data_IF_039501957379
#
_entry.id   IF_039501957379
#
_cell.length_a   1.000
_cell.length_b   1.000
_cell.length_c   1.000
_cell.angle_alpha   90.00
_cell.angle_beta   90.00
_cell.angle_gamma   90.00
#
_symmetry.space_group_name_H-M   'P 1'
#
loop_
_entity.id
_entity.type
_entity.pdbx_description
1 polymer ?
#
# COMPACT_ATOMS: atom_id res chain seq x y z
N UNK A 1 13.08 17.78 -63.16
CA UNK A 1 13.51 18.44 -64.74
C UNK A 1 15.12 17.15 -64.60
N UNK A 2 14.89 16.32 -65.04
CA UNK A 2 15.66 16.29 -66.84
C UNK A 2 17.40 15.70 -66.71
N UNK A 3 17.48 14.45 -66.89
CA UNK A 3 16.72 14.02 -68.11
C UNK A 3 17.27 12.04 -68.36
N UNK A 4 16.11 11.56 -68.82
CA UNK A 4 16.69 10.11 -69.56
C UNK A 4 17.72 10.28 -70.65
N UNK A 5 18.18 9.09 -70.84
CA UNK A 5 18.40 8.30 -72.18
C UNK A 5 18.86 6.60 -72.30
N UNK A 6 18.03 6.24 -72.33
CA UNK A 6 18.19 4.84 -73.18
C UNK A 6 18.51 5.38 -74.08
N UNK A 7 19.64 3.91 -75.26
CA UNK A 7 19.42 2.79 -75.44
C UNK A 7 20.27 2.20 -76.67
N UNK A 8 19.91 0.74 -76.86
CA UNK A 8 21.33 -0.18 -77.65
C UNK A 8 21.93 0.21 -78.79
N UNK A 9 22.68 -0.49 -79.02
CA UNK A 9 22.92 -1.12 -80.51
C UNK A 9 24.53 -1.20 -80.74
N UNK A 10 24.59 -2.49 -80.78
CA UNK A 10 24.73 -3.61 -81.77
C UNK A 10 26.08 -3.11 -82.92
N UNK A 11 27.13 -4.40 -83.08
CA UNK A 11 27.14 -4.54 -84.53
C UNK A 11 28.95 -5.11 -85.21
N UNK A 12 29.15 -6.20 -85.21
CA UNK A 12 29.37 -6.51 -86.18
C UNK A 12 31.39 -6.42 -86.48
N UNK A 13 31.99 -7.92 -86.56
CA UNK A 13 33.23 -7.78 -87.94
C UNK A 13 33.90 -9.63 -86.55
N UNK A 14 34.17 -10.29 -87.73
CA UNK A 14 33.91 -11.03 -88.65
C UNK A 14 34.72 -12.56 -88.93
N UNK A 15 34.22 -13.12 -89.23
CA UNK A 15 34.99 -14.40 -90.36
C UNK A 15 36.23 -15.32 -90.31
N UNK A 16 36.18 -16.00 -89.95
CA UNK A 16 36.94 -17.17 -90.50
C UNK A 16 38.62 -17.75 -89.84
N UNK A 17 39.17 -18.52 -89.29
CA UNK A 17 39.03 -19.65 -89.14
C UNK A 17 40.63 -20.52 -89.46
N UNK A 18 41.12 -21.42 -88.85
CA UNK A 18 42.14 -22.43 -89.09
C UNK A 18 42.83 -21.88 -88.49
N UNK A 19 44.20 -22.33 -87.29
CA UNK A 19 44.32 -23.62 -86.91
C UNK A 19 44.85 -24.60 -85.73
N UNK A 20 44.17 -25.22 -84.93
CA UNK A 20 44.77 -26.05 -84.75
C UNK A 20 45.98 -26.59 -83.91
N UNK A 21 45.58 -27.30 -82.64
CA UNK A 21 46.05 -28.20 -82.02
C UNK A 21 46.20 -28.38 -80.17
N UNK A 22 45.62 -29.29 -79.48
CA UNK A 22 45.58 -30.00 -78.63
C UNK A 22 45.87 -29.32 -77.13
N UNK A 23 45.83 -29.78 -76.07
CA UNK A 23 45.03 -31.26 -75.53
C UNK A 23 44.82 -30.75 -73.94
N UNK A 24 43.11 -30.82 -73.10
CA UNK A 24 43.00 -31.48 -71.81
C UNK A 24 43.13 -30.07 -70.76
N UNK A 25 41.98 -31.11 -69.17
CA UNK A 25 41.67 -30.56 -68.28
C UNK A 25 39.92 -30.21 -67.83
N UNK A 26 39.94 -31.67 -67.27
CA UNK A 26 38.34 -31.63 -67.13
C UNK A 26 38.56 -30.78 -65.66
N UNK A 27 37.46 -30.04 -65.08
CA UNK A 27 37.30 -29.44 -63.21
C UNK A 27 37.37 -30.62 -62.44
N UNK A 28 38.45 -30.39 -61.95
CA UNK A 28 38.81 -30.71 -60.61
C UNK A 28 37.86 -31.59 -59.31
N UNK A 29 37.77 -32.63 -58.44
CA UNK A 29 36.90 -33.28 -57.55
C UNK A 29 36.45 -31.73 -56.09
N UNK A 30 37.93 -31.30 -56.33
CA UNK A 30 38.02 -29.88 -55.13
C UNK A 30 37.04 -29.04 -55.37
N UNK A 31 36.33 -28.33 -57.08
CA UNK A 31 35.24 -27.15 -56.34
C UNK A 31 34.14 -27.93 -56.39
N UNK A 32 33.69 -28.91 -56.48
CA UNK A 32 32.60 -29.54 -56.14
C UNK A 32 32.08 -29.53 -54.74
N UNK A 33 33.38 -29.95 -53.44
CA UNK A 33 33.38 -29.94 -52.27
C UNK A 33 33.01 -28.60 -51.61
N UNK A 34 33.51 -27.32 -52.14
CA UNK A 34 33.71 -25.89 -52.06
C UNK A 34 31.67 -25.88 -52.12
N UNK A 35 31.56 -25.97 -53.03
CA UNK A 35 30.23 -25.54 -53.71
C UNK A 35 29.12 -26.47 -52.20
N UNK A 36 29.26 -27.62 -52.49
CA UNK A 36 28.33 -28.10 -51.37
C UNK A 36 28.42 -28.22 -49.75
N UNK A 37 29.58 -27.24 -49.31
CA UNK A 37 29.51 -26.84 -48.10
C UNK A 37 28.81 -25.87 -48.24
N UNK A 38 29.20 -24.78 -48.98
CA UNK A 38 28.35 -23.35 -48.52
C UNK A 38 26.78 -23.55 -48.88
N UNK A 39 26.47 -24.59 -49.63
CA UNK A 39 25.36 -24.89 -49.24
C UNK A 39 24.59 -25.91 -48.42
N UNK A 40 25.67 -26.15 -47.45
CA UNK A 40 25.12 -26.89 -46.18
C UNK A 40 25.22 -26.08 -45.16
N UNK A 41 26.07 -24.31 -45.15
CA UNK A 41 25.95 -24.04 -43.92
C UNK A 41 25.05 -22.72 -44.13
N UNK A 42 24.26 -22.54 -45.71
CA UNK A 42 23.12 -21.72 -45.88
C UNK A 42 21.85 -22.08 -45.55
N UNK A 43 21.87 -23.24 -45.69
CA UNK A 43 20.68 -24.40 -45.35
C UNK A 43 20.47 -24.04 -44.04
N UNK A 44 21.40 -24.58 -42.97
CA UNK A 44 21.71 -24.14 -41.30
C UNK A 44 21.42 -23.36 -40.97
N UNK A 45 21.68 -22.09 -41.15
CA UNK A 45 21.61 -20.62 -40.58
C UNK A 45 20.18 -20.54 -40.80
N UNK A 46 19.02 -20.63 -42.02
CA UNK A 46 18.45 -21.03 -42.88
C UNK A 46 17.26 -21.17 -41.55
N UNK A 47 17.37 -22.71 -41.33
CA UNK A 47 16.53 -23.47 -40.21
C UNK A 47 16.67 -22.97 -38.77
N UNK A 48 17.80 -22.29 -37.86
CA UNK A 48 17.79 -21.32 -37.04
C UNK A 48 16.97 -20.31 -37.57
N UNK A 49 16.97 -19.51 -37.99
CA UNK A 49 16.91 -18.21 -38.42
C UNK A 49 15.26 -18.15 -37.93
N UNK A 50 14.67 -19.23 -38.98
CA UNK A 50 13.06 -19.59 -38.71
C UNK A 50 12.34 -20.43 -37.10
N UNK A 51 13.63 -21.16 -36.25
CA UNK A 51 13.25 -21.43 -35.31
C UNK A 51 13.11 -20.55 -34.56
N UNK A 52 14.00 -19.32 -34.77
CA UNK A 52 13.49 -18.18 -33.61
C UNK A 52 12.50 -17.47 -33.82
N UNK A 53 12.11 -16.76 -34.89
CA UNK A 53 11.27 -16.58 -35.76
C UNK A 53 9.56 -16.72 -35.46
N UNK A 54 9.81 -18.24 -35.25
CA UNK A 54 8.95 -18.92 -35.16
C UNK A 54 8.41 -18.96 -33.21
N UNK A 55 9.83 -19.16 -32.46
CA UNK A 55 9.86 -19.06 -30.95
C UNK A 55 8.99 -17.51 -30.60
N UNK A 56 9.10 -17.01 -31.56
CA UNK A 56 8.46 -15.18 -31.41
C UNK A 56 7.06 -15.47 -31.46
N UNK A 57 6.59 -15.94 -32.50
CA UNK A 57 5.52 -16.27 -32.55
C UNK A 57 4.39 -16.85 -31.61
N UNK A 58 5.24 -17.77 -30.95
CA UNK A 58 4.22 -18.81 -30.17
C UNK A 58 4.71 -18.45 -28.77
N UNK A 59 4.83 -17.60 -28.67
CA UNK A 59 4.77 -16.84 -27.01
C UNK A 59 3.31 -16.04 -26.94
N UNK A 60 2.49 -16.92 -25.94
CA UNK A 60 1.43 -16.46 -26.26
C UNK A 60 1.38 -14.93 -25.69
N UNK A 61 1.03 -13.69 -26.35
CA UNK A 61 0.83 -12.86 -25.77
C UNK A 61 0.19 -12.65 -24.51
N UNK A 62 1.22 -13.51 -23.45
CA UNK A 62 1.03 -13.06 -22.09
C UNK A 62 0.28 -11.27 -22.22
N UNK A 63 -0.96 -11.36 -22.46
CA UNK A 63 -1.31 -10.10 -21.69
C UNK A 63 -1.09 -9.81 -20.03
N UNK A 64 0.12 -9.17 -19.93
CA UNK A 64 0.23 -8.28 -18.99
C UNK A 64 -0.76 -7.56 -19.38
N UNK A 65 -1.77 -7.52 -18.82
CA UNK A 65 -2.90 -5.90 -18.73
C UNK A 65 -2.54 -5.46 -17.09
N UNK A 66 -2.10 -4.78 -17.32
CA UNK A 66 -1.70 -3.83 -15.79
C UNK A 66 -2.81 -3.12 -15.32
N UNK A 67 -3.90 -3.55 -15.69
CA UNK A 67 -5.17 -2.82 -16.45
C UNK A 67 -6.81 -3.62 -16.18
N UNK A 68 -6.40 -4.88 -15.62
CA UNK A 68 -7.55 -5.25 -15.44
C UNK A 68 -8.66 -4.92 -14.02
N UNK A 69 -9.52 -3.96 -14.65
CA UNK A 69 -10.96 -3.33 -13.52
C UNK A 69 -10.66 -4.30 -12.25
N UNK A 70 -10.39 -4.14 -11.06
CA UNK A 70 -10.89 -4.69 -9.32
C UNK A 70 -12.18 -4.77 -9.15
N UNK A 71 -12.90 -5.04 -9.04
CA UNK A 71 -14.09 -4.58 -8.38
C UNK A 71 -14.16 -4.78 -7.17
N UNK A 72 -15.31 -3.87 -5.81
CA UNK A 72 -15.40 -4.57 -4.89
C UNK A 72 -15.82 -6.13 -4.21
N UNK A 73 -15.52 -6.50 -3.44
CA UNK A 73 -15.69 -7.66 -3.19
C UNK A 73 -16.95 -7.82 -3.26
N UNK A 74 -17.92 -8.53 -3.05
CA UNK A 74 -18.68 -9.68 -3.14
C UNK A 74 -19.37 -10.29 -1.55
N UNK A 75 -18.41 -10.31 -0.84
CA UNK A 75 -18.37 -10.67 0.14
C UNK A 75 -17.13 -11.02 1.24
N UNK A 76 -17.60 -11.30 2.81
CA UNK A 76 -16.65 -11.43 3.91
C UNK A 76 -15.08 -10.19 3.31
N UNK A 77 -15.87 -9.14 3.31
CA UNK A 77 -14.45 -7.83 3.19
C UNK A 77 -15.22 -6.98 5.25
N UNK A 78 -14.34 -6.85 5.22
CA UNK A 78 -13.97 -5.73 6.82
C UNK A 78 -12.91 -4.19 6.33
N UNK A 79 -13.69 -3.22 6.63
CA UNK A 79 -12.56 -2.11 6.46
C UNK A 79 -12.64 -1.11 7.97
N UNK A 80 -11.32 -1.73 8.57
CA UNK A 80 -10.76 -0.90 9.41
C UNK A 80 -10.48 0.45 9.54
N UNK A 81 -11.01 1.25 10.49
CA UNK A 81 -10.73 2.24 10.49
C UNK A 81 -10.44 2.62 11.67
N UNK A 82 -9.83 3.77 11.94
CA UNK A 82 -9.33 4.60 12.87
C UNK A 82 -9.84 6.48 13.19
N UNK A 83 -10.55 6.78 13.76
CA UNK A 83 -11.08 8.42 13.41
C UNK A 83 -10.92 8.76 15.19
N UNK A 84 -10.47 10.07 15.04
CA UNK A 84 -10.30 10.73 16.24
C UNK A 84 -10.18 12.21 16.07
N UNK A 85 -10.34 12.87 16.92
CA UNK A 85 -10.46 14.61 17.64
C UNK A 85 -8.84 15.26 17.67
N UNK A 86 -8.13 15.87 16.78
CA UNK A 86 -6.93 16.66 16.58
C UNK A 86 -6.43 17.67 17.53
N UNK A 87 -7.40 17.80 18.33
CA UNK A 87 -6.83 18.54 19.85
C UNK A 87 -6.07 17.74 20.49
N UNK A 88 -4.79 18.04 20.42
CA UNK A 88 -3.83 17.72 21.18
C UNK A 88 -4.33 17.58 22.87
N UNK A 89 -4.99 17.86 23.04
CA UNK A 89 -5.64 18.25 24.74
C UNK A 89 -6.39 17.40 25.08
N UNK A 90 -7.54 16.67 23.72
CA UNK A 90 -8.22 15.93 24.33
C UNK A 90 -8.06 14.31 24.01
N UNK A 91 -7.46 13.95 23.04
CA UNK A 91 -7.27 12.44 23.26
C UNK A 91 -8.15 11.72 22.82
N UNK A 92 -9.44 12.26 22.35
CA UNK A 92 -10.50 11.41 22.04
C UNK A 92 -10.66 10.66 20.69
N UNK A 93 -11.04 9.59 20.58
CA UNK A 93 -10.66 8.57 19.14
C UNK A 93 -11.34 7.23 19.28
N UNK A 94 -11.49 6.87 18.35
CA UNK A 94 -12.78 5.85 17.97
C UNK A 94 -12.41 4.69 17.28
N UNK A 95 -12.42 3.10 17.11
CA UNK A 95 -12.56 1.98 16.34
C UNK A 95 -13.76 2.16 15.30
N UNK A 96 -13.48 2.18 13.71
CA UNK A 96 -14.79 2.08 13.71
C UNK A 96 -14.94 0.59 12.62
N UNK A 97 -15.10 0.08 12.28
CA UNK A 97 -15.17 -1.25 11.51
C UNK A 97 -16.68 -1.48 10.65
N UNK A 98 -16.39 -1.23 9.33
CA UNK A 98 -17.84 -1.87 7.98
C UNK A 98 -17.08 -2.96 7.44
N UNK A 99 -18.44 -3.60 7.67
CA UNK A 99 -18.42 -5.41 7.06
C UNK A 99 -19.38 -5.47 6.32
N UNK A 100 -19.71 -6.54 5.62
CA UNK A 100 -20.68 -7.41 4.46
C UNK A 100 -21.31 -8.22 5.19
N UNK A 101 -22.58 -7.48 5.37
CA UNK A 101 -23.82 -8.58 6.09
C UNK A 101 -24.90 -9.23 5.20
N UNK A 102 -24.01 -9.67 3.92
CA UNK A 102 -25.29 -10.18 2.64
C UNK A 102 -25.49 -9.13 2.28
N UNK A 103 -26.58 -9.92 1.06
CA UNK A 103 -26.72 -9.10 -0.20
C UNK A 103 -28.32 -8.47 -0.06
N UNK A 104 -28.77 -7.83 -0.71
CA UNK A 104 -30.35 -6.81 -0.86
C UNK A 104 -31.17 -6.56 -2.02
N UNK A 105 -32.19 -6.44 -2.33
CA UNK A 105 -32.54 -5.80 -3.65
C UNK A 105 -33.48 -4.36 -3.67
N UNK A 106 -32.84 -4.04 -4.47
CA UNK A 106 -33.73 -2.55 -3.68
C UNK A 106 -34.41 -2.24 -5.11
N UNK A 107 -35.29 -1.49 -5.56
CA UNK A 107 -35.53 -1.20 -6.67
C UNK A 107 -34.68 -1.86 -7.89
N UNK A 108 -34.85 -3.11 -8.12
CA UNK A 108 -34.71 -4.07 -9.11
C UNK A 108 -32.78 -4.35 -9.04
N UNK A 109 -32.45 -3.14 -8.51
CA UNK A 109 -30.36 -3.20 -8.27
C UNK A 109 -30.50 -4.17 -6.94
N UNK A 110 -29.11 -4.91 -7.15
CA UNK A 110 -28.21 -5.83 -6.44
C UNK A 110 -27.67 -4.89 -5.36
N UNK A 111 -27.66 -4.54 -4.40
CA UNK A 111 -26.42 -4.47 -3.12
C UNK A 111 -26.10 -5.50 -2.30
N UNK A 112 -24.87 -4.91 -1.39
CA UNK A 112 -24.32 -5.44 -0.42
C UNK A 112 -24.17 -4.76 0.56
N UNK A 113 -25.33 -5.10 1.75
CA UNK A 113 -24.88 -4.17 3.10
C UNK A 113 -24.42 -4.54 3.83
N UNK A 114 -23.96 -2.56 3.85
CA UNK A 114 -22.34 -2.94 4.89
C UNK A 114 -23.12 -3.03 6.45
N UNK A 115 -22.66 -3.46 7.80
CA UNK A 115 -22.90 -2.83 8.62
C UNK A 115 -22.01 -2.45 8.93
N UNK A 116 -21.90 -1.12 10.52
CA UNK A 116 -21.10 -0.89 11.13
C UNK A 116 -21.10 -1.09 12.54
N UNK A 117 -19.77 -1.24 12.90
CA UNK A 117 -19.13 -1.27 14.81
C UNK A 117 -18.36 -0.05 14.89
N UNK A 118 -19.24 0.93 15.80
CA UNK A 118 -18.59 2.14 15.99
C UNK A 118 -18.12 1.49 17.62
N UNK A 119 -16.52 2.15 17.59
CA UNK A 119 -16.46 1.97 19.38
C UNK A 119 -15.79 2.92 19.77
N UNK A 120 -15.89 3.83 20.54
CA UNK A 120 -15.52 4.92 21.30
C UNK A 120 -14.48 4.51 22.60
N UNK A 121 -13.13 5.06 21.99
CA UNK A 121 -12.41 4.65 23.27
C UNK A 121 -12.25 5.53 24.33
N UNK A 122 -11.97 5.47 25.50
CA UNK A 122 -11.93 6.15 26.46
C UNK A 122 -10.83 7.39 26.68
N UNK A 123 -11.12 8.47 26.60
CA UNK A 123 -10.18 9.81 26.23
C UNK A 123 -11.44 11.05 27.26
N UNK A 124 -10.78 12.20 27.10
CA UNK A 124 -10.71 13.68 27.69
C UNK A 124 -12.35 13.47 27.94
N UNK A 125 -13.36 13.07 27.07
CA UNK A 125 -14.25 13.08 26.61
C UNK A 125 -14.63 14.44 26.34
N UNK A 126 -13.79 15.46 25.85
CA UNK A 126 -13.88 16.83 25.33
C UNK A 126 -14.17 16.81 23.96
N UNK A 127 -14.04 16.11 22.96
CA UNK A 127 -15.11 16.06 21.73
C UNK A 127 -15.60 14.35 21.48
N UNK A 128 -16.56 14.69 20.52
CA UNK A 128 -16.85 13.20 19.98
C UNK A 128 -16.26 12.66 18.45
N UNK A 129 -15.70 11.68 18.28
CA UNK A 129 -14.70 11.43 17.42
C UNK A 129 -16.22 11.27 16.22
N UNK A 130 -15.60 11.92 15.12
CA UNK A 130 -16.31 11.65 14.12
C UNK A 130 -16.64 10.26 13.64
N UNK A 131 -17.89 10.02 13.35
CA UNK A 131 -18.09 8.62 12.49
C UNK A 131 -18.63 8.65 11.44
N UNK A 132 -18.27 7.09 10.55
CA UNK A 132 -18.83 7.16 8.96
C UNK A 132 -20.08 7.69 8.85
N UNK A 133 -20.58 7.48 7.58
CA UNK A 133 -22.17 7.26 7.21
C UNK A 133 -22.85 6.37 7.87
N UNK A 134 -22.32 5.16 8.58
CA UNK A 134 -23.11 4.47 9.28
C UNK A 134 -23.30 3.18 8.22
N UNK A 135 -24.06 2.20 8.96
CA UNK A 135 -24.97 1.14 8.22
C UNK A 135 -25.46 1.45 6.64
N UNK A 136 -25.16 0.67 6.07
CA UNK A 136 -25.61 1.51 4.08
C UNK A 136 -25.82 0.15 3.47
N UNK A 137 -25.78 0.31 2.09
CA UNK A 137 -26.03 -0.63 0.78
C UNK A 137 -24.83 0.12 -0.32
N UNK A 138 -24.06 -0.90 -0.61
CA UNK A 138 -23.01 -0.76 -1.47
C UNK A 138 -23.73 -1.12 -2.85
N UNK A 139 -23.68 -0.44 -4.20
CA UNK A 139 -23.93 -1.41 -5.18
C UNK A 139 -22.95 -0.78 -6.13
N UNK A 140 -22.18 -1.80 -6.85
CA UNK A 140 -21.20 -1.54 -7.96
C UNK A 140 -21.50 -1.67 -9.51
N UNK A 141 -21.62 -0.74 -10.66
CA UNK A 141 -21.42 -0.65 -11.82
C UNK A 141 -20.55 -1.23 -11.91
N UNK A 142 -20.15 -2.34 -12.38
CA UNK A 142 -18.60 -2.33 -13.00
C UNK A 142 -18.36 -2.86 -14.52
N UNK A 143 -19.48 -1.85 -15.20
CA UNK A 143 -19.18 -1.40 -16.94
C UNK A 143 -18.65 -0.16 -17.15
N UNK A 144 -19.33 0.30 -15.44
CA UNK A 144 -19.36 2.12 -15.82
C UNK A 144 -18.01 1.97 -14.58
N UNK A 145 -17.73 1.27 -14.27
CA UNK A 145 -16.49 1.44 -13.04
C UNK A 145 -17.01 2.05 -11.70
N UNK A 146 -17.97 1.82 -11.28
CA UNK A 146 -18.84 3.16 -10.67
C UNK A 146 -19.38 2.21 -9.43
N UNK A 147 -18.99 3.14 -8.15
CA UNK A 147 -19.41 2.59 -6.78
C UNK A 147 -20.56 4.05 -6.76
N UNK A 148 -21.57 3.01 -6.08
CA UNK A 148 -22.77 4.18 -5.28
C UNK A 148 -22.85 3.44 -4.31
N UNK A 149 -23.17 4.01 -2.63
CA UNK A 149 -23.70 3.97 -1.96
C UNK A 149 -25.31 4.67 -1.73
N UNK A 150 -25.73 3.97 -0.72
CA UNK A 150 -27.18 4.03 -0.12
C UNK A 150 -27.57 3.98 1.12
N UNK A 151 -27.25 5.28 2.16
CA UNK A 151 -27.66 5.10 3.49
C UNK A 151 -28.50 4.73 3.41
N UNK A 152 -28.55 3.93 5.19
CA UNK A 152 -29.69 2.80 5.49
C UNK A 152 -30.36 4.62 6.14
N UNK A 153 -30.02 5.36 6.34
CA UNK A 153 -30.32 6.45 7.48
C UNK A 153 -31.46 7.51 6.21
N UNK A 154 -30.77 7.88 5.56
CA UNK A 154 -31.73 8.97 4.46
C UNK A 154 -32.60 7.58 3.42
N UNK A 155 -31.69 6.85 2.89
CA UNK A 155 -32.47 6.23 1.57
C UNK A 155 -32.35 6.99 0.44
N UNK A 156 -31.25 7.75 0.77
CA UNK A 156 -30.72 8.69 -0.58
C UNK A 156 -29.74 7.79 -1.54
N UNK A 157 -29.29 7.58 -2.57
CA UNK A 157 -28.54 6.56 -3.67
C UNK A 157 -27.82 7.65 -4.02
N UNK A 158 -26.24 7.78 -3.78
CA UNK A 158 -25.34 9.03 -3.99
C UNK A 158 -24.17 8.22 -4.93
N UNK A 159 -23.37 8.43 -5.77
CA UNK A 159 -22.09 7.85 -6.52
C UNK A 159 -21.11 8.35 -5.21
N UNK A 160 -20.42 7.05 -4.82
CA UNK A 160 -19.12 6.91 -3.68
C UNK A 160 -18.22 6.97 -4.49
N UNK A 161 -17.63 6.22 -5.52
CA UNK A 161 -16.13 6.51 -6.21
C UNK A 161 -16.77 6.07 -7.34
N UNK A 162 -15.16 6.92 -8.41
CA UNK A 162 -15.82 7.08 -10.15
C UNK A 162 -14.36 6.54 -10.19
N UNK A 163 -14.16 4.97 -10.57
CA UNK A 163 -12.69 4.75 -10.94
C UNK A 163 -12.04 4.98 -12.13
N UNK A 164 -12.93 5.92 -13.08
CA UNK A 164 -12.85 5.84 -14.33
C UNK A 164 -11.90 7.28 -14.47
N UNK A 165 -11.91 8.00 -13.57
CA UNK A 165 -11.19 9.56 -13.00
C UNK A 165 -9.61 9.25 -13.55
N UNK A 166 -9.05 10.24 -14.21
CA UNK A 166 -7.92 10.80 -14.75
C UNK A 166 -7.36 12.07 -13.89
N UNK A 167 -6.02 12.02 -14.07
CA UNK A 167 -5.53 13.04 -13.64
C UNK A 167 -5.70 14.70 -14.19
N UNK A 168 -6.26 15.65 -13.62
CA UNK A 168 -7.16 16.83 -13.91
C UNK A 168 -9.03 16.60 -13.30
N UNK A 169 -9.03 15.76 -13.60
CA UNK A 169 -10.43 15.44 -13.29
C UNK A 169 -10.80 15.55 -12.02
N UNK A 170 -12.03 16.06 -11.68
CA UNK A 170 -12.84 16.78 -10.29
C UNK A 170 -13.45 15.37 -10.04
N UNK A 171 -13.71 15.21 -8.60
CA UNK A 171 -14.37 14.62 -7.76
C UNK A 171 -16.11 15.37 -7.85
N UNK A 172 -16.63 13.86 -7.91
CA UNK A 172 -18.10 13.95 -7.86
C UNK A 172 -19.02 12.97 -6.83
N UNK A 173 -20.17 13.09 -6.98
CA UNK A 173 -21.00 12.65 -5.86
C UNK A 173 -20.49 13.03 -4.71
N UNK A 174 -21.14 12.16 -3.13
CA UNK A 174 -20.64 11.97 -2.18
C UNK A 174 -19.72 12.41 -1.44
N UNK A 175 -18.29 12.54 -1.84
CA UNK A 175 -16.98 12.48 -1.54
C UNK A 175 -16.51 13.82 -2.23
N UNK A 176 -17.47 14.35 -3.05
CA UNK A 176 -16.75 15.64 -3.44
C UNK A 176 -16.42 16.62 -3.21
N UNK A 177 -17.74 17.23 -1.94
CA UNK A 177 -17.43 18.36 -1.00
C UNK A 177 -16.60 17.77 0.24
N UNK A 178 -15.60 18.22 0.03
CA UNK A 178 -13.88 17.70 0.84
C UNK A 178 -13.89 18.88 2.16
N UNK A 179 -14.98 19.50 2.26
CA UNK A 179 -15.06 20.68 3.56
C UNK A 179 -14.53 21.97 2.72
N UNK A 180 -13.87 22.77 3.83
CA UNK A 180 -13.66 23.99 3.66
C UNK A 180 -12.44 24.09 2.01
N UNK A 181 -11.82 23.49 1.60
CA UNK A 181 -10.90 22.98 0.74
C UNK A 181 -10.68 23.47 -0.35
N UNK A 182 -12.24 23.19 -0.64
CA UNK A 182 -12.71 22.66 -2.08
C UNK A 182 -13.07 21.37 -2.70
N UNK A 183 -13.76 21.55 -4.15
CA UNK A 183 -13.73 20.26 -4.97
C UNK A 183 -12.30 19.41 -4.74
N UNK A 184 -12.37 18.39 -4.53
CA UNK A 184 -11.24 17.49 -5.09
C UNK A 184 -10.31 16.81 -6.03
N UNK A 185 -9.40 17.21 -6.73
CA UNK A 185 -8.82 17.21 -7.91
C UNK A 185 -7.99 15.84 -8.06
N UNK A 186 -8.19 14.68 -8.82
CA UNK A 186 -6.82 13.85 -9.21
C UNK A 186 -6.15 14.49 -9.31
N UNK A 187 -4.40 14.05 -9.38
CA UNK A 187 -3.07 14.79 -8.81
C UNK A 187 -2.23 13.57 -9.45
N UNK A 188 -2.53 12.43 -9.56
CA UNK A 188 -1.42 11.15 -9.87
C UNK A 188 -3.02 10.08 -9.72
N UNK A 189 -2.66 9.33 -10.78
CA UNK A 189 -3.05 7.98 -11.10
C UNK A 189 -1.79 6.84 -11.05
N UNK A 190 -1.51 5.81 -10.49
CA UNK A 190 -0.68 5.05 -9.86
C UNK A 190 -1.09 3.51 -9.97
N UNK A 191 -0.35 2.63 -9.06
CA UNK A 191 -0.53 0.96 -8.64
C UNK A 191 -0.43 0.86 -7.32
N UNK A 192 -0.99 0.34 -6.51
CA UNK A 192 -0.48 -0.31 -5.30
C UNK A 192 -0.45 -1.49 -5.08
N UNK A 193 0.56 -2.43 -4.43
CA UNK A 193 0.19 -3.74 -4.09
C UNK A 193 -0.69 -3.87 -3.44
N UNK A 194 -1.98 -4.82 -3.14
CA UNK A 194 -3.11 -5.19 -2.35
C UNK A 194 -3.04 -6.31 -2.51
N UNK A 195 -2.45 -7.09 -1.54
CA UNK A 195 -2.45 -8.68 -1.54
C UNK A 195 -1.70 -8.92 -2.63
N UNK A 196 -1.40 -10.35 -3.38
CA UNK A 196 -0.66 -10.58 -4.67
C UNK A 196 -0.85 -10.18 -5.55
N UNK A 197 -1.67 -8.78 -5.66
CA UNK A 197 -2.23 -7.83 -7.08
C UNK A 197 -1.98 -6.42 -7.27
N UNK A 198 -1.33 -5.77 -8.00
CA UNK A 198 -0.97 -4.33 -8.06
C UNK A 198 -2.79 -3.64 -8.67
N UNK A 199 -2.96 -3.16 -8.31
CA UNK A 199 -4.69 -2.32 -7.95
C UNK A 199 -4.46 -0.68 -8.60
N UNK A 200 -5.24 -0.36 -9.60
CA UNK A 200 -5.02 1.37 -9.26
C UNK A 200 -5.92 2.02 -8.46
N UNK A 201 -4.79 3.16 -8.17
CA UNK A 201 -4.87 3.89 -7.34
C UNK A 201 -4.61 5.35 -7.98
N UNK A 202 -5.80 6.00 -7.42
CA UNK A 202 -6.46 7.14 -7.78
C UNK A 202 -5.75 8.25 -6.57
N UNK A 203 -4.69 9.42 -7.10
CA UNK A 203 -4.22 9.76 -5.78
C UNK A 203 -5.31 11.65 -5.70
N UNK A 204 -6.07 11.82 -5.09
CA UNK A 204 -6.75 12.92 -4.62
C UNK A 204 -5.95 14.35 -3.60
N UNK A 205 -5.77 15.25 -4.37
CA UNK A 205 -5.02 16.82 -3.91
C UNK A 205 -4.08 16.24 -2.81
N UNK A 206 -2.48 16.44 -3.49
CA UNK A 206 -1.37 15.59 -2.72
C UNK A 206 -0.60 17.41 -2.44
N UNK A 207 -0.78 17.43 -1.18
CA UNK A 207 0.06 18.67 -0.19
C UNK A 207 1.63 17.60 0.30
N UNK A 208 0.81 16.75 0.76
CA UNK A 208 1.72 15.67 1.76
C UNK A 208 0.63 14.27 2.07
N UNK A 209 1.52 13.60 2.46
CA UNK A 209 1.85 12.07 2.29
C UNK A 209 0.51 11.27 3.40
N UNK A 210 0.31 12.33 4.07
CA UNK A 210 -0.48 11.37 5.70
C UNK A 210 -1.77 12.55 5.58
N UNK A 211 -2.08 13.56 4.50
CA UNK A 211 -3.05 14.54 4.19
C UNK A 211 -3.44 13.91 2.96
N UNK A 212 -2.88 13.69 2.16
CA UNK A 212 -3.84 13.26 0.85
C UNK A 212 -4.63 11.65 0.91
N UNK A 213 -5.74 11.47 0.27
CA UNK A 213 -6.35 10.54 0.47
C UNK A 213 -6.28 9.69 -0.90
N UNK A 214 -6.63 8.55 -1.02
CA UNK A 214 -6.33 7.83 -2.54
C UNK A 214 -8.03 7.00 -2.38
N UNK A 215 -8.07 7.16 -3.52
CA UNK A 215 -9.23 5.84 -3.74
C UNK A 215 -8.55 4.74 -4.64
N UNK A 216 -8.65 3.06 -4.01
CA UNK A 216 -8.07 1.75 -4.63
C UNK A 216 -9.15 0.86 -5.38
N UNK A 217 -9.39 0.48 -6.56
CA UNK A 217 -9.45 -0.46 -6.81
C UNK A 217 -10.14 -1.59 -5.81
N UNK A 218 -11.29 -2.17 -5.85
CA UNK A 218 -11.90 -3.39 -4.87
C UNK A 218 -11.59 -2.88 -3.36
N UNK A 219 -11.54 -1.48 -3.57
CA UNK A 219 -11.26 -1.13 -1.62
C UNK A 219 -11.77 0.01 -1.32
N UNK A 220 -11.79 1.01 -1.80
CA UNK A 220 -12.53 2.53 -1.91
C UNK A 220 -11.29 3.19 -0.98
N UNK A 221 -11.96 4.57 -0.63
CA UNK A 221 -11.13 5.70 0.12
C UNK A 221 -10.09 5.51 1.25
N UNK A 222 -8.83 5.97 1.15
CA UNK A 222 -7.81 5.24 2.70
C UNK A 222 -8.44 6.78 3.47
N UNK A 223 -9.19 7.32 3.38
CA UNK A 223 -10.05 8.03 4.86
C UNK A 223 -10.99 7.28 5.55
N UNK A 224 -11.44 6.37 4.79
CA UNK A 224 -12.68 4.90 5.56
C UNK A 224 -13.25 4.75 4.26
N UNK A 225 -14.33 3.60 4.55
CA UNK A 225 -14.99 3.59 3.44
C UNK A 225 -16.31 4.67 2.90
N UNK A 226 -16.92 5.43 3.68
CA UNK A 226 -17.86 6.09 3.17
C UNK A 226 -17.43 7.53 4.18
N UNK A 227 -16.10 7.58 4.37
CA UNK A 227 -15.72 8.57 5.25
C UNK A 227 -15.16 10.29 4.98
N UNK A 228 -15.97 11.30 4.51
CA UNK A 228 -15.39 12.67 3.97
C UNK A 228 -13.79 12.64 4.89
N UNK A 229 -13.44 13.33 3.49
CA UNK A 229 -11.81 14.11 4.10
C UNK A 229 -11.83 15.61 4.65
N UNK A 230 -11.72 15.43 6.13
CA UNK A 230 -11.69 16.92 6.93
C UNK A 230 -10.32 16.98 7.03
N UNK A 231 -9.97 18.22 6.49
CA UNK A 231 -8.60 18.47 6.34
C UNK A 231 -7.30 18.57 7.59
N UNK A 232 -6.43 19.41 7.16
CA UNK A 232 -5.47 19.91 8.42
C UNK A 232 -5.87 20.68 9.37
N UNK A 233 -5.88 20.28 10.70
CA UNK A 233 -6.71 21.11 11.55
C UNK A 233 -8.20 20.39 12.35
N UNK A 234 -8.64 19.87 11.52
CA UNK A 234 -10.04 19.02 11.66
C UNK A 234 -10.22 17.68 12.38
N UNK A 235 -10.74 16.97 12.97
CA UNK A 235 -11.29 15.36 13.20
C UNK A 235 -11.46 14.71 12.28
N UNK A 236 -10.66 13.43 11.79
CA UNK A 236 -10.31 12.92 10.86
C UNK A 236 -10.24 11.00 11.27
N UNK A 237 -11.18 10.20 9.82
CA UNK A 237 -11.04 8.99 9.50
C UNK A 237 -9.77 8.41 9.07
N UNK A 238 -9.23 7.14 8.99
CA UNK A 238 -8.27 6.80 8.08
C UNK A 238 -8.64 5.05 7.86
N UNK A 239 -8.42 4.56 7.21
CA UNK A 239 -8.51 3.28 7.24
C UNK A 239 -7.45 2.26 7.43
N UNK A 240 -7.14 1.89 7.93
CA UNK A 240 -5.99 1.07 8.80
C UNK A 240 -5.43 0.53 8.18
N UNK A 241 -6.73 -0.62 7.76
CA UNK A 241 -6.59 -2.04 7.47
C UNK A 241 -7.75 -2.53 6.43
N UNK A 242 -8.01 -3.69 5.51
CA UNK A 242 -8.74 -3.91 4.60
C UNK A 242 -8.67 -5.22 4.93
N UNK A 243 -9.28 -6.08 5.10
CA UNK A 243 -9.04 -8.08 4.98
C UNK A 243 -10.41 -8.49 4.08
N UNK A 244 -9.92 -9.01 3.22
CA UNK A 244 -11.32 -10.58 2.47
C UNK A 244 -10.87 -11.45 3.03
N UNK A 245 -12.22 -12.32 3.74
CA UNK A 245 -11.83 -13.88 3.91
C UNK A 245 -11.31 -13.74 5.02
N UNK A 246 -10.44 -12.96 5.86
CA UNK A 246 -9.77 -12.78 6.84
C UNK A 246 -8.82 -12.88 7.32
N UNK A 247 -8.16 -12.78 5.72
CA UNK A 247 -6.96 -12.37 5.41
C UNK A 247 -6.49 -10.66 5.52
N UNK A 248 -5.74 -10.01 5.99
CA UNK A 248 -5.16 -8.95 5.74
C UNK A 248 -4.68 -8.77 4.41
N UNK A 249 -4.99 -7.89 3.50
CA UNK A 249 -4.82 -7.00 2.03
C UNK A 249 -4.67 -6.04 2.09
N UNK A 250 -4.32 -4.94 3.06
CA UNK A 250 -4.54 -3.51 2.57
C UNK A 250 -3.73 -3.09 4.37
N UNK A 251 -2.81 -2.69 4.84
CA UNK A 251 -2.60 -1.52 5.85
C UNK A 251 -2.16 -0.08 5.34
N UNK A 252 -2.68 0.64 6.27
CA UNK A 252 -1.86 1.98 5.88
C UNK A 252 -0.26 2.20 5.94
N UNK A 253 0.23 2.70 5.05
CA UNK A 253 1.34 3.15 5.03
C UNK A 253 1.77 3.99 6.17
N UNK A 254 1.29 4.55 7.05
CA UNK A 254 1.45 5.13 7.69
C UNK A 254 1.43 5.25 9.37
N UNK A 255 1.65 5.31 10.14
CA UNK A 255 1.75 5.04 12.12
C UNK A 255 2.03 3.52 11.88
N UNK A 256 2.24 3.21 13.50
CA UNK A 256 1.97 1.21 13.59
C UNK A 256 1.03 1.08 13.04
N UNK A 257 1.10 -0.44 12.38
CA UNK A 257 -0.16 -1.30 12.04
C UNK A 257 -0.97 -1.62 12.76
N UNK A 258 -1.90 -0.78 13.02
CA UNK A 258 -2.77 -0.95 14.01
C UNK A 258 -4.30 -1.46 13.17
N UNK A 259 -4.15 -2.83 13.45
CA UNK A 259 -4.91 -4.07 12.94
C UNK A 259 -6.57 -4.05 13.60
N UNK A 260 -6.31 -3.89 14.82
CA UNK A 260 -7.66 -3.66 15.59
C UNK A 260 -9.16 -4.05 14.81
N UNK A 261 -9.11 -2.59 15.06
CA UNK A 261 -10.52 -2.94 13.89
C UNK A 261 -10.73 -3.15 12.48
N UNK A 262 -9.81 -4.06 11.77
CA UNK A 262 -10.12 -5.65 11.05
C UNK A 262 -10.49 -6.38 11.47
N UNK A 263 -10.00 -6.84 13.16
CA UNK A 263 -10.33 -7.76 14.04
C UNK A 263 -11.66 -7.80 15.05
N UNK A 264 -11.63 -8.81 16.17
CA UNK A 264 -12.77 -8.26 17.45
C UNK A 264 -12.40 -7.23 17.73
N UNK A 265 -13.76 -6.23 17.48
CA UNK A 265 -13.15 -4.85 18.64
C UNK A 265 -13.56 -5.52 20.27
N UNK A 266 -12.51 -5.14 21.08
CA UNK A 266 -12.06 -5.33 22.39
C UNK A 266 -13.63 -4.71 22.77
N UNK A 267 -14.37 -5.18 23.37
CA UNK A 267 -15.50 -5.25 24.23
C UNK A 267 -14.98 -4.97 25.61
N UNK A 268 -13.80 -5.06 26.31
CA UNK A 268 -13.18 -5.30 27.29
C UNK A 268 -13.42 -3.73 27.62
N UNK A 269 -13.71 -2.94 28.43
CA UNK A 269 -13.52 -1.98 29.15
C UNK A 269 -11.48 -2.05 29.21
N UNK A 270 -10.94 -1.72 28.30
CA UNK A 270 -9.50 -1.34 28.57
C UNK A 270 -9.58 -0.61 30.02
N UNK A 271 -9.08 -1.01 31.22
CA UNK A 271 -8.42 -0.28 32.07
C UNK A 271 -7.70 0.71 31.33
N UNK A 272 -8.02 1.94 31.06
CA UNK A 272 -7.33 2.87 30.58
C UNK A 272 -6.14 3.05 31.94
N UNK A 273 -4.64 2.84 31.51
CA UNK A 273 -3.56 3.14 32.61
C UNK A 273 -3.91 4.83 32.09
N UNK A 274 -4.42 5.59 33.28
CA UNK A 274 -4.06 7.15 33.66
C UNK A 274 -2.89 7.70 32.47
N UNK A 275 -3.03 8.68 32.12
CA UNK A 275 -2.38 9.22 30.80
C UNK A 275 -1.05 9.01 31.39
N UNK A 276 -0.27 7.94 31.30
CA UNK A 276 1.19 7.48 30.93
C UNK A 276 1.67 9.05 30.98
N UNK A 277 2.39 9.55 31.64
CA UNK A 277 3.45 11.13 31.75
C UNK A 277 4.24 10.45 30.88
N UNK A 278 5.20 11.38 30.15
CA UNK A 278 5.58 11.10 28.79
C UNK A 278 6.48 10.09 28.91
N UNK A 279 6.95 9.32 27.96
CA UNK A 279 7.69 8.14 28.11
C UNK A 279 8.93 8.51 28.84
N UNK A 280 9.46 7.82 29.63
CA UNK A 280 11.14 8.04 30.65
C UNK A 280 11.94 7.44 29.87
N UNK A 281 12.45 8.26 29.24
CA UNK A 281 13.34 7.94 28.27
C UNK A 281 14.81 7.74 28.97
N UNK A 282 15.88 6.72 29.04
CA UNK A 282 17.31 6.90 29.26
C UNK A 282 18.19 7.01 28.36
N UNK A 283 19.46 7.79 28.89
CA UNK A 283 20.32 7.93 27.84
C UNK A 283 21.47 6.74 28.37
N UNK A 284 22.00 5.94 27.59
CA UNK A 284 23.00 5.16 27.39
C UNK A 284 22.65 3.62 28.40
N UNK A 285 21.84 3.18 27.31
CA UNK A 285 21.67 1.74 27.17
C UNK A 285 21.49 0.50 26.68
N UNK A 286 23.11 -0.54 26.65
CA UNK A 286 23.76 -0.43 27.97
C UNK A 286 24.42 0.59 28.49
N UNK A 287 25.05 0.61 29.51
CA UNK A 287 25.89 1.33 30.26
C UNK A 287 26.58 0.56 31.54
N UNK A 288 28.28 1.38 31.28
CA UNK A 288 28.74 0.84 32.62
C UNK A 288 28.29 0.79 34.06
N UNK A 289 27.15 0.90 34.35
CA UNK A 289 26.23 1.31 35.85
C UNK A 289 25.83 2.26 36.01
N UNK A 290 25.95 3.71 35.25
CA UNK A 290 25.13 4.96 35.48
C UNK A 290 24.22 4.83 34.20
N UNK A 291 22.99 5.50 34.68
CA UNK A 291 21.87 5.96 34.15
C UNK A 291 21.22 6.75 34.39
N UNK A 292 20.61 8.14 33.28
CA UNK A 292 20.06 9.03 33.44
C UNK A 292 18.83 9.47 32.77
N UNK A 293 17.73 9.82 33.35
CA UNK A 293 16.19 9.51 32.82
C UNK A 293 15.99 10.84 32.56
N UNK A 294 15.72 11.36 31.26
CA UNK A 294 15.42 12.54 30.87
C UNK A 294 13.64 12.84 31.38
N UNK A 295 13.48 13.28 32.58
CA UNK A 295 12.03 13.69 32.94
C UNK A 295 12.31 15.00 33.62
N UNK A 296 11.09 15.67 33.51
CA UNK A 296 11.06 16.96 33.10
C UNK A 296 11.25 17.52 34.79
N UNK A 297 11.06 16.74 35.52
CA UNK A 297 11.08 16.51 37.06
C UNK A 297 11.97 15.55 37.88
N UNK A 298 12.71 15.76 39.02
CA UNK A 298 13.05 14.60 39.95
C UNK A 298 11.89 13.11 40.22
N UNK A 299 12.23 12.52 40.17
CA UNK A 299 10.80 11.39 40.54
C UNK A 299 12.13 10.03 41.59
N UNK A 300 10.84 8.97 42.08
CA UNK A 300 11.12 8.16 43.01
C UNK A 300 11.43 7.09 41.87
N UNK A 301 12.36 6.58 42.61
CA UNK A 301 12.85 5.56 41.63
C UNK A 301 13.46 4.11 42.49
N UNK A 302 12.63 3.33 42.44
CA UNK A 302 12.75 1.39 42.75
C UNK A 302 14.16 0.99 41.51
N UNK A 303 14.68 0.48 41.53
CA UNK A 303 15.55 -0.58 41.23
C UNK A 303 15.38 -2.14 41.64
N UNK A 304 14.98 -3.17 40.45
CA UNK A 304 15.21 -4.25 40.75
C UNK A 304 16.03 -5.23 40.01
N UNK A 305 16.81 -6.26 40.33
CA UNK A 305 17.44 -7.14 39.67
C UNK A 305 16.45 -7.93 38.80
N UNK A 306 17.13 -9.09 37.94
CA UNK A 306 16.44 -9.90 37.68
C UNK A 306 15.66 -10.78 37.84
N UNK A 307 16.22 -10.81 39.34
CA UNK A 307 15.08 -11.86 40.27
C UNK A 307 14.37 -11.20 40.77
N UNK A 308 13.53 -10.06 40.44
CA UNK A 308 13.12 -9.29 41.55
C UNK A 308 13.46 -8.92 42.60
N UNK A 309 14.52 -9.23 43.01
CA UNK A 309 14.99 -8.31 44.32
C UNK A 309 15.12 -6.73 44.39
N UNK A 310 14.83 -5.77 45.25
CA UNK A 310 15.41 -4.33 45.01
C UNK A 310 16.75 -4.37 45.37
N UNK A 311 17.76 -3.42 45.06
CA UNK A 311 19.19 -3.33 45.07
C UNK A 311 18.89 -1.84 45.25
N UNK A 312 18.42 -1.16 44.72
CA UNK A 312 18.43 0.44 44.99
C UNK A 312 17.31 1.29 45.47
N UNK A 313 17.07 2.49 46.22
CA UNK A 313 16.14 3.35 46.25
C UNK A 313 16.35 4.52 46.17
N UNK A 314 16.04 5.91 44.94
CA UNK A 314 16.61 6.92 44.85
C UNK A 314 15.24 8.40 44.33
N UNK A 315 15.86 9.33 44.96
CA UNK A 315 14.92 10.63 44.84
C UNK A 315 16.13 11.32 43.52
N UNK A 316 15.39 11.58 42.13
CA UNK A 316 16.19 12.24 41.06
C UNK A 316 16.23 11.88 39.89
N UNK A 317 17.22 12.12 39.02
CA UNK A 317 17.01 12.35 37.50
C UNK A 317 18.24 10.67 37.30
N UNK A 318 18.69 10.20 38.45
CA UNK A 318 19.96 9.01 37.89
C UNK A 318 19.86 8.04 38.96
N UNK A 319 20.13 7.29 38.24
CA UNK A 319 20.47 5.58 38.74
C UNK A 319 22.42 5.36 38.78
N UNK A 320 22.47 5.03 39.78
CA UNK A 320 24.12 4.30 39.99
C UNK A 320 24.02 3.17 40.34
N UNK A 321 24.33 2.19 39.37
CA UNK A 321 24.56 0.55 39.90
C UNK A 321 25.64 0.26 39.45
N UNK A 322 26.80 1.24 39.75
CA UNK A 322 28.48 0.55 39.46
C UNK A 322 28.81 -0.06 40.69
N UNK A 323 28.00 -0.46 41.61
CA UNK A 323 28.43 -1.31 42.55
C UNK A 323 27.51 -2.97 41.95
N UNK A 324 26.52 -2.89 41.49
CA UNK A 324 25.91 -4.22 40.76
C UNK A 324 26.73 -4.99 40.20
N UNK A 325 26.95 -6.30 39.81
CA UNK A 325 26.79 -7.16 38.62
C UNK A 325 26.25 -6.87 37.50
N UNK A 326 26.93 -7.45 36.77
CA UNK A 326 26.70 -6.96 35.36
C UNK A 326 24.86 -8.01 34.75
N UNK A 327 24.21 -7.52 34.16
CA UNK A 327 22.86 -8.18 33.93
C UNK A 327 21.87 -7.03 33.92
N UNK A 328 20.45 -7.16 33.53
CA UNK A 328 19.05 -6.49 33.41
C UNK A 328 18.84 -6.20 34.89
N UNK A 329 18.56 -4.74 34.94
CA UNK A 329 17.89 -4.60 36.16
C UNK A 329 16.52 -3.59 35.66
N UNK A 330 15.56 -3.65 36.97
CA UNK A 330 14.63 -2.99 35.87
C UNK A 330 14.21 -1.70 36.95
N UNK A 331 14.02 -0.29 36.65
CA UNK A 331 13.87 1.14 37.32
C UNK A 331 12.27 1.19 36.95
N UNK A 332 11.59 1.28 38.18
CA UNK A 332 10.14 1.31 38.47
C UNK A 332 9.94 2.65 39.27
N UNK A 333 8.90 3.56 38.84
CA UNK A 333 8.76 4.48 39.35
C UNK A 333 7.56 4.67 40.04
N UNK A 334 7.30 4.57 41.14
CA UNK A 334 5.78 4.46 41.67
C UNK A 334 4.81 5.60 41.55
N UNK A 335 4.05 5.58 41.31
CA UNK A 335 3.16 6.32 41.26
C UNK A 335 2.43 7.03 42.47
N UNK A 336 2.41 8.14 42.83
CA UNK A 336 1.86 8.71 44.20
C UNK A 336 0.23 8.41 44.58
N UNK A 337 -0.56 8.26 43.28
CA UNK A 337 -1.89 8.11 43.13
C UNK A 337 -1.99 7.03 43.06
N UNK A 338 -3.06 6.47 44.38
CA UNK A 338 -3.63 5.00 44.33
C UNK A 338 -4.36 4.65 42.93
N UNK A 339 -3.93 3.35 42.48
CA UNK A 339 -4.14 2.84 41.33
C UNK A 339 -4.05 3.38 39.81
N UNK A 340 -2.61 3.93 39.92
CA UNK A 340 -2.21 4.26 38.76
C UNK A 340 -0.93 3.78 38.60
N UNK A 341 -0.92 3.06 37.37
CA UNK A 341 0.34 2.07 37.06
C UNK A 341 2.16 2.80 37.51
N UNK A 342 3.01 1.82 38.04
CA UNK A 342 4.21 2.21 38.21
C UNK A 342 4.96 2.80 36.70
N UNK A 343 5.83 3.54 36.33
CA UNK A 343 6.43 3.43 34.62
C UNK A 343 7.69 2.43 35.27
N UNK A 344 7.73 1.74 34.23
CA UNK A 344 9.13 0.25 33.92
C UNK A 344 9.97 1.55 32.80
N UNK A 345 11.28 0.92 33.33
CA UNK A 345 12.40 1.04 32.58
C UNK A 345 13.15 -0.28 32.43
N UNK A 346 13.74 -0.70 31.46
CA UNK A 346 14.93 -1.90 31.86
C UNK A 346 16.36 -1.64 31.61
N UNK A 347 16.80 -1.67 32.54
CA UNK A 347 18.77 -1.14 32.39
C UNK A 347 19.39 -2.01 32.20
N UNK A 348 20.37 -2.15 31.27
CA UNK A 348 21.33 -3.08 31.01
C UNK A 348 22.75 -2.60 31.50
N UNK A 349 23.19 -2.98 32.40
CA UNK A 349 24.76 -2.90 33.53
C UNK A 349 25.51 -4.07 32.60
N UNK A 350 26.70 -3.20 31.30
CA UNK A 350 27.58 -4.14 31.32
C UNK A 350 29.12 -3.46 31.06
N UNK A 351 30.30 -4.03 31.36
CA UNK A 351 31.36 -3.59 31.33
C UNK A 351 32.41 -3.69 30.09
#
# INVERSE_FOLDING_TARGET
>A
MGLNFYDHGNGTVDRRVSADRRPGGGLSAMEYSSLLRSFRTLLGYFNYSLLCVAVFILIPRANAQFNVYHPFPDSGAVWGMTTGCLDQMCGDWAYIQNYMAGDTLINGFNYVKIQENYLSMPGSGCCFPPGDDGPGYLREDTAARKVYWRSMQSGVENLLYDFTLGVGDTLEGFLADNGPGGTGIVVSVDSILVGPNYRKRINIDTTEICIAFSFIEGIGSTTGLTADFYGPGEMGTSLRCFTLGGNVLYTAPCGPPDLVPCGELPIAVVEVPAPIGLPVCISSNPSSGQFTFNTQQPKYIVVYDAFGREVLQTFGTTVDLNGEPEGMYVAVFPSSVSGNYAQVVRLIVSR
#
